data_IF_665068257215
#
_entry.id   IF_665068257215
#
_cell.length_a   1.000
_cell.length_b   1.000
_cell.length_c   1.000
_cell.angle_alpha   90.00
_cell.angle_beta   90.00
_cell.angle_gamma   90.00
#
_symmetry.space_group_name_H-M   'P 1'
#
loop_
_entity.id
_entity.type
_entity.pdbx_description
1 polymer ?
#
# COMPACT_ATOMS: atom_id res chain seq x y z
N UNK A 1 6.63 34.02 -21.33
CA UNK A 1 5.53 32.25 -20.83
C UNK A 1 6.23 31.36 -20.69
N UNK A 2 6.04 31.18 -22.33
CA UNK A 2 7.39 29.20 -22.17
C UNK A 2 8.63 29.04 -21.02
N UNK A 3 9.76 30.48 -20.98
CA UNK A 3 10.61 29.49 -20.24
C UNK A 3 10.56 29.36 -18.92
N UNK A 4 9.70 30.05 -18.20
CA UNK A 4 9.12 29.40 -16.80
C UNK A 4 8.49 28.02 -16.67
N UNK A 5 7.66 27.46 -17.70
CA UNK A 5 6.93 26.06 -17.72
C UNK A 5 8.52 25.28 -17.79
N UNK A 6 9.15 25.60 -18.95
CA UNK A 6 9.87 24.97 -18.57
C UNK A 6 11.09 24.62 -17.79
N UNK A 7 11.23 25.71 -16.94
CA UNK A 7 12.40 25.63 -16.00
C UNK A 7 11.40 24.92 -14.44
N UNK A 8 10.20 25.15 -14.75
CA UNK A 8 9.63 24.33 -13.77
C UNK A 8 9.56 22.48 -14.08
N UNK A 9 9.54 22.35 -15.18
CA UNK A 9 9.23 20.97 -15.66
C UNK A 9 10.90 20.54 -15.38
N UNK A 10 12.01 21.07 -15.66
CA UNK A 10 13.23 20.90 -15.06
C UNK A 10 13.52 20.68 -14.17
N UNK A 11 12.95 21.55 -12.75
CA UNK A 11 12.57 21.33 -11.35
C UNK A 11 12.20 20.03 -11.28
N UNK A 12 11.01 19.73 -11.27
CA UNK A 12 10.33 18.80 -11.69
C UNK A 12 11.19 17.30 -11.57
N UNK A 13 11.89 17.22 -12.30
CA UNK A 13 12.02 16.40 -12.73
C UNK A 13 13.66 16.09 -12.15
N UNK A 14 14.10 17.23 -11.23
CA UNK A 14 14.97 17.17 -10.80
C UNK A 14 15.18 16.41 -9.35
N UNK A 15 13.83 17.12 -8.74
CA UNK A 15 13.26 16.89 -7.73
C UNK A 15 12.77 15.13 -7.53
N UNK A 16 11.89 14.76 -8.60
CA UNK A 16 11.06 13.52 -8.39
C UNK A 16 12.41 12.16 -7.67
N UNK A 17 13.70 12.17 -8.50
CA UNK A 17 14.02 10.99 -7.90
C UNK A 17 14.90 11.30 -6.40
N UNK A 18 14.43 12.27 -5.78
CA UNK A 18 14.88 12.76 -4.65
C UNK A 18 13.82 12.29 -3.58
N UNK A 19 12.37 12.12 -3.82
CA UNK A 19 11.64 12.27 -3.10
C UNK A 19 11.33 10.98 -2.76
N UNK A 20 11.65 9.74 -3.39
CA UNK A 20 11.78 8.04 -3.29
C UNK A 20 13.23 7.93 -3.12
N UNK A 21 13.62 7.60 -2.37
CA UNK A 21 15.55 6.86 -1.79
C UNK A 21 15.50 5.79 -2.39
N UNK A 22 14.61 4.93 -1.85
CA UNK A 22 14.27 3.34 -1.65
C UNK A 22 13.34 2.77 -1.37
N UNK A 23 12.43 1.93 -2.04
CA UNK A 23 12.13 1.27 -1.96
C UNK A 23 12.23 -0.60 -1.43
N UNK A 24 10.72 -1.32 -1.11
CA UNK A 24 10.61 -2.46 -0.64
C UNK A 24 9.73 -3.06 -0.62
N UNK A 25 9.29 -4.23 -1.82
CA UNK A 25 8.12 -5.18 -1.73
C UNK A 25 7.66 -5.69 -0.82
N UNK A 26 6.35 -5.82 -0.34
CA UNK A 26 5.69 -6.38 0.65
C UNK A 26 5.38 -7.75 -0.66
N UNK A 27 5.86 -8.57 -0.42
CA UNK A 27 5.36 -9.79 -1.60
C UNK A 27 4.51 -10.58 -1.46
N UNK A 28 4.71 -11.61 0.46
CA UNK A 28 4.11 -12.24 0.81
C UNK A 28 2.87 -11.77 1.71
N UNK A 29 1.57 -12.02 0.74
CA UNK A 29 0.50 -11.65 2.17
C UNK A 29 -0.19 -12.95 2.30
N UNK A 30 -1.70 -12.96 3.43
CA UNK A 30 -2.18 -13.66 3.60
C UNK A 30 -3.90 -12.95 2.94
N UNK A 31 -4.68 -13.99 2.68
CA UNK A 31 -5.81 -13.14 2.19
C UNK A 31 -7.17 -14.07 2.39
N UNK A 32 -8.62 -13.73 2.51
CA UNK A 32 -9.84 -13.97 2.90
C UNK A 32 -10.73 -13.77 1.80
N UNK A 33 -11.54 -14.11 1.28
CA UNK A 33 -12.17 -13.81 -0.09
C UNK A 33 -13.60 -13.93 0.86
N UNK A 34 -14.02 -12.51 1.78
CA UNK A 34 -15.18 -11.73 2.25
C UNK A 34 -14.63 -10.41 2.60
N UNK A 35 -16.03 -10.20 3.15
CA UNK A 35 -16.70 -8.69 3.24
C UNK A 35 -16.22 -8.84 4.71
N UNK A 36 -15.06 -7.78 5.53
CA UNK A 36 -15.18 -7.78 7.02
C UNK A 36 -14.72 -6.25 7.01
N UNK A 37 -15.50 -5.42 8.45
CA UNK A 37 -15.26 -4.16 8.64
C UNK A 37 -14.04 -3.74 9.78
N UNK A 38 -13.16 -4.98 10.07
CA UNK A 38 -12.48 -4.78 11.53
C UNK A 38 -11.85 -5.78 11.10
N UNK A 39 -10.46 -5.71 11.49
CA UNK A 39 -8.74 -6.66 11.86
C UNK A 39 -9.56 -7.63 12.08
N UNK A 40 -10.42 -7.66 13.60
CA UNK A 40 -10.79 -8.67 14.74
C UNK A 40 -12.02 -9.81 13.90
N UNK A 41 -12.47 -9.44 13.25
CA UNK A 41 -13.73 -10.26 12.40
C UNK A 41 -12.81 -11.16 11.40
N UNK A 42 -11.84 -10.71 10.99
CA UNK A 42 -11.36 -11.57 10.00
C UNK A 42 -10.39 -12.52 10.62
N UNK A 43 -10.28 -12.53 12.16
CA UNK A 43 -9.62 -13.40 12.83
C UNK A 43 -10.44 -14.41 13.79
N UNK A 44 -11.27 -13.75 14.32
CA UNK A 44 -12.64 -15.13 14.70
C UNK A 44 -13.25 -15.53 13.47
N UNK A 45 -12.95 -14.92 12.18
CA UNK A 45 -13.73 -15.95 11.33
C UNK A 45 -13.14 -17.26 10.96
N UNK A 46 -14.03 -18.41 11.17
CA UNK A 46 -13.38 -19.89 10.86
C UNK A 46 -12.65 -19.92 9.60
N UNK A 47 -12.86 -19.62 8.38
CA UNK A 47 -12.04 -19.82 7.00
C UNK A 47 -10.53 -19.35 7.46
N UNK A 48 -9.98 -20.33 6.79
CA UNK A 48 -8.59 -20.34 7.23
C UNK A 48 -8.06 -19.17 5.96
N UNK A 49 -6.57 -18.57 6.51
CA UNK A 49 -6.03 -17.45 5.89
C UNK A 49 -5.46 -18.69 4.47
N UNK A 50 -5.82 -17.87 2.82
CA UNK A 50 -4.65 -18.29 1.73
C UNK A 50 -3.26 -17.56 1.97
N UNK A 51 -2.55 -18.44 1.18
CA UNK A 51 -1.50 -17.33 1.11
C UNK A 51 -1.76 -17.08 -0.31
N UNK A 52 -0.95 -15.56 -0.09
CA UNK A 52 -0.59 -14.88 -1.92
C UNK A 52 0.39 -14.22 -1.89
N UNK A 53 0.61 -13.83 -2.82
CA UNK A 53 1.94 -13.66 -3.35
C UNK A 53 1.82 -12.56 -4.40
N UNK A 54 1.88 -11.15 -4.03
CA UNK A 54 1.61 -10.31 -4.90
C UNK A 54 2.37 -10.14 -6.33
N UNK A 55 3.95 -10.76 -6.47
CA UNK A 55 4.38 -10.76 -7.76
C UNK A 55 3.39 -12.12 -8.70
N UNK A 56 2.87 -12.98 -8.14
CA UNK A 56 2.42 -14.13 -9.08
C UNK A 56 1.36 -14.32 -9.39
N UNK A 57 0.53 -13.79 -7.68
CA UNK A 57 -0.88 -13.70 -7.68
C UNK A 57 -1.78 -12.86 -8.13
N UNK A 58 -3.45 -12.98 -8.56
CA UNK A 58 -3.96 -12.54 -8.87
C UNK A 58 -5.11 -12.63 -8.29
N UNK A 59 -6.10 -11.28 -7.82
CA UNK A 59 -7.18 -11.58 -7.18
C UNK A 59 -8.58 -10.33 -8.25
N UNK A 60 -9.67 -11.33 -8.51
CA UNK A 60 -10.39 -11.02 -9.27
C UNK A 60 -12.22 -11.31 -9.03
N UNK A 61 -13.20 -10.60 -9.28
CA UNK A 61 -14.29 -10.77 -9.26
C UNK A 61 -15.18 -9.53 -9.31
N UNK A 62 -16.46 -9.59 -10.00
CA UNK A 62 -16.99 -8.18 -9.95
C UNK A 62 -18.05 -8.57 -8.36
N UNK A 63 -18.23 -7.36 -7.96
CA UNK A 63 -18.89 -6.98 -6.65
C UNK A 63 -18.65 -8.25 -5.18
N UNK A 64 -17.01 -8.32 -5.19
CA UNK A 64 -16.21 -9.15 -4.13
C UNK A 64 -15.38 -8.40 -3.53
N UNK A 65 -15.27 -9.12 -2.11
CA UNK A 65 -14.42 -8.30 -0.95
C UNK A 65 -13.32 -9.38 -0.77
N UNK A 66 -12.15 -8.50 -0.74
CA UNK A 66 -11.35 -9.53 -0.54
C UNK A 66 -10.35 -8.81 0.50
N UNK A 67 -10.25 -9.85 2.08
CA UNK A 67 -9.24 -9.16 3.04
C UNK A 67 -7.65 -9.68 2.95
N UNK A 68 -6.91 -8.67 2.84
CA UNK A 68 -5.47 -8.92 2.80
C UNK A 68 -4.92 -8.88 4.05
N UNK A 69 -3.60 -9.21 4.34
CA UNK A 69 -2.82 -9.11 6.05
C UNK A 69 -1.47 -9.57 5.33
N UNK A 70 -0.51 -9.12 5.68
CA UNK A 70 0.58 -8.52 5.70
C UNK A 70 1.98 -8.23 6.95
N UNK A 71 2.82 -8.63 7.32
CA UNK A 71 3.58 -8.20 8.28
C UNK A 71 5.01 -7.64 7.59
N UNK A 72 5.17 -5.98 7.65
CA UNK A 72 6.37 -5.69 7.25
C UNK A 72 7.28 -5.38 8.44
N UNK A 73 8.65 -6.06 8.60
CA UNK A 73 9.29 -5.07 9.11
C UNK A 73 10.37 -4.45 8.69
N UNK A 74 10.57 -3.15 9.48
CA UNK A 74 11.70 -2.35 8.56
C UNK A 74 12.79 -2.35 8.84
N UNK A 75 13.30 -2.76 7.94
CA UNK A 75 14.93 -3.13 7.87
C UNK A 75 15.86 -2.13 8.06
N UNK A 76 17.12 -2.02 8.10
CA UNK A 76 18.22 -1.75 9.10
C UNK A 76 18.32 -0.37 7.73
N UNK A 77 18.47 -0.50 6.50
CA UNK A 77 18.40 0.53 5.02
C UNK A 77 17.48 1.29 5.46
N UNK A 78 16.37 1.04 6.38
CA UNK A 78 15.44 2.69 6.49
C UNK A 78 14.99 2.84 7.72
N UNK A 79 16.25 2.51 9.04
CA UNK A 79 16.35 3.02 10.14
C UNK A 79 16.18 4.97 10.27
N UNK A 80 15.51 5.39 10.96
CA UNK A 80 15.65 6.96 11.08
C UNK A 80 15.05 7.55 9.95
N UNK A 81 14.20 6.77 9.15
CA UNK A 81 13.67 7.70 7.94
C UNK A 81 12.13 7.46 7.75
N UNK A 82 11.44 8.57 6.83
CA UNK A 82 10.11 8.52 6.81
C UNK A 82 9.44 7.51 5.95
N UNK A 83 8.73 6.93 6.34
CA UNK A 83 8.22 5.66 5.39
C UNK A 83 7.16 5.49 4.73
N UNK A 84 6.55 5.73 3.65
CA UNK A 84 5.27 5.71 3.36
C UNK A 84 4.95 4.15 2.59
N UNK A 85 3.80 3.60 2.72
CA UNK A 85 3.04 2.65 2.22
C UNK A 85 2.21 3.06 0.89
N UNK A 86 2.86 2.64 -0.22
CA UNK A 86 2.13 2.43 -1.04
C UNK A 86 1.29 1.27 -2.17
N UNK A 87 0.28 1.79 -2.25
CA UNK A 87 -0.68 0.51 -2.92
C UNK A 87 -0.40 0.65 -4.80
N UNK A 88 0.11 -0.42 -5.08
CA UNK A 88 0.12 -0.37 -6.69
C UNK A 88 -0.22 -1.65 -7.38
N UNK A 89 -1.90 -0.99 -7.84
CA UNK A 89 -3.09 -2.43 -8.38
C UNK A 89 -2.14 -2.98 -9.87
N UNK A 90 -1.35 -2.52 -10.38
CA UNK A 90 -0.83 -2.42 -11.69
C UNK A 90 -1.79 -2.50 -12.93
N UNK A 91 -3.05 -1.62 -12.28
CA UNK A 91 -3.51 -1.07 -13.62
C UNK A 91 -3.74 -0.24 -13.70
N UNK A 92 -3.30 0.33 -15.13
CA UNK A 92 -2.30 1.74 -15.89
C UNK A 92 -3.39 2.59 -16.38
N UNK A 93 -5.20 2.18 -16.79
CA UNK A 93 -5.78 2.84 -17.44
C UNK A 93 -6.18 3.80 -15.84
N UNK A 94 -6.47 4.99 -16.10
CA UNK A 94 -7.99 5.66 -15.31
C UNK A 94 -9.13 5.58 -15.72
N UNK A 95 -9.67 4.75 -14.72
CA UNK A 95 -10.88 4.37 -14.77
C UNK A 95 -11.85 4.19 -13.55
N UNK A 96 -11.88 5.29 -12.69
CA UNK A 96 -12.38 4.56 -10.98
C UNK A 96 -13.42 4.01 -10.69
N UNK A 97 -14.27 3.21 -12.01
CA UNK A 97 -15.11 2.51 -12.08
C UNK A 97 -14.42 0.77 -12.05
N UNK A 98 -13.44 1.18 -12.40
CA UNK A 98 -12.60 -0.28 -12.54
C UNK A 98 -11.47 -0.60 -11.60
N UNK A 99 -11.24 0.31 -10.77
CA UNK A 99 -9.81 0.27 -9.59
C UNK A 99 -10.87 -0.27 -8.52
N UNK A 100 -9.68 -0.83 -8.05
CA UNK A 100 -10.27 -1.49 -6.33
C UNK A 100 -10.39 -0.04 -5.82
N UNK A 101 -10.94 -0.42 -4.68
CA UNK A 101 -11.29 0.56 -3.24
C UNK A 101 -10.58 -0.37 -2.07
N UNK A 102 -9.54 0.42 -1.25
CA UNK A 102 -9.19 -0.10 -0.17
C UNK A 102 -9.30 0.63 1.17
N UNK A 103 -9.33 0.01 2.06
CA UNK A 103 -9.33 0.73 3.52
C UNK A 103 -8.00 0.17 4.36
N UNK A 104 -7.39 0.61 4.54
CA UNK A 104 -5.81 0.12 5.02
C UNK A 104 -5.93 0.24 6.96
N UNK A 105 -5.74 -0.84 6.93
CA UNK A 105 -5.45 -0.93 9.08
C UNK A 105 -4.09 -1.29 9.41
N UNK A 106 -3.38 -0.37 10.13
CA UNK A 106 -2.35 -0.12 10.54
C UNK A 106 -2.04 -0.49 12.17
N UNK A 107 -1.46 -1.87 12.45
CA UNK A 107 -1.36 -2.51 13.60
C UNK A 107 -3.16 -2.07 14.16
N UNK A 108 -3.94 -2.55 13.39
CA UNK A 108 -5.65 -2.85 14.02
C UNK A 108 -6.50 -1.80 13.74
N UNK A 109 -5.84 -0.57 13.20
CA UNK A 109 -6.45 1.03 13.66
C UNK A 109 -6.47 1.60 11.83
N UNK A 110 -8.20 1.95 11.49
CA UNK A 110 -7.95 2.61 10.19
C UNK A 110 -7.19 3.39 9.98
N UNK A 111 -7.12 3.87 8.93
CA UNK A 111 -5.83 4.99 8.57
C UNK A 111 -6.28 5.72 7.32
N UNK A 112 -6.69 5.30 6.33
CA UNK A 112 -6.82 5.53 5.35
C UNK A 112 -8.07 4.62 4.27
N UNK A 113 -8.45 5.30 3.72
CA UNK A 113 -9.40 4.72 1.93
C UNK A 113 -8.41 4.95 1.44
N UNK A 114 -8.02 4.14 0.20
CA UNK A 114 -7.34 4.06 -0.56
C UNK A 114 -7.46 4.01 -2.00
N UNK A 115 -7.22 4.92 -2.97
CA UNK A 115 -8.01 4.62 -4.48
C UNK A 115 -6.69 4.59 -5.03
N UNK A 116 -6.78 5.10 -6.84
CA UNK A 116 -5.81 5.33 -7.55
C UNK A 116 -5.15 6.88 -7.18
N UNK A 117 -6.25 7.52 -7.07
CA UNK A 117 -6.03 8.74 -6.28
C UNK A 117 -4.93 9.40 -5.23
N UNK A 118 -5.39 8.36 -4.52
CA UNK A 118 -4.74 8.51 -3.07
C UNK A 118 -3.92 6.96 -2.25
N UNK A 119 -3.22 6.89 -3.56
CA UNK A 119 -2.06 5.30 -3.30
C UNK A 119 -0.93 5.00 -2.27
N UNK A 120 -0.53 6.61 -1.20
CA UNK A 120 0.09 7.09 -0.91
C UNK A 120 -0.38 6.58 0.83
N UNK A 121 -0.01 6.24 1.72
CA UNK A 121 -0.40 6.59 3.57
C UNK A 121 1.18 6.82 3.86
N UNK A 122 1.19 7.95 4.72
CA UNK A 122 2.86 7.78 5.44
C UNK A 122 2.81 6.57 6.82
N UNK A 123 3.38 5.50 7.31
CA UNK A 123 2.88 4.68 8.20
C UNK A 123 4.33 5.62 9.50
N UNK A 124 5.36 5.78 9.10
CA UNK A 124 6.13 6.80 10.15
C UNK A 124 6.99 7.90 9.94
N UNK A 125 6.64 9.27 10.14
CA UNK A 125 7.93 10.18 10.19
C UNK A 125 9.53 10.01 10.55
N UNK A 126 9.78 8.81 11.61
CA UNK A 126 10.76 8.44 12.01
C UNK A 126 10.78 6.88 12.70
N UNK A 127 11.17 5.81 11.36
CA UNK A 127 11.53 4.56 11.38
C UNK A 127 12.18 4.26 12.18
N UNK A 128 11.96 3.23 12.76
CA UNK A 128 12.52 2.19 13.81
C UNK A 128 13.21 1.04 13.91
N UNK A 129 15.02 0.35 12.64
CA UNK A 129 14.85 -0.55 12.39
C UNK A 129 14.59 -1.64 13.16
N UNK A 130 13.81 -2.79 12.74
CA UNK A 130 13.30 -4.20 13.76
C UNK A 130 11.91 -4.26 13.70
N UNK A 131 11.23 -2.51 14.04
CA UNK A 131 9.80 -2.10 14.36
C UNK A 131 8.94 -3.10 13.17
N UNK A 132 7.94 -3.95 13.73
CA UNK A 132 7.43 -4.79 12.30
C UNK A 132 5.57 -3.80 12.93
N UNK A 133 5.06 -3.62 11.51
CA UNK A 133 3.77 -3.37 11.41
C UNK A 133 2.93 -4.30 10.90
N UNK A 134 1.87 -4.97 11.55
CA UNK A 134 0.69 -5.52 10.69
C UNK A 134 -0.10 -4.47 9.72
N UNK A 135 -0.37 -5.07 8.41
CA UNK A 135 -0.89 -4.16 7.48
C UNK A 135 -1.99 -5.19 7.08
N UNK A 136 -3.58 -4.58 6.98
CA UNK A 136 -4.51 -5.32 6.66
C UNK A 136 -5.28 -4.29 5.63
#
# INVERSE_FOLDING_TARGET
>A
MRYLDERVWVIIRELRPLIERSNTDIVKWQTKKKLFMRPEEADLDPMPWESFDSSTDRWYGKDTYYWFRAQFTVPQSMDQKCIFLKIHTQIEEWDDGRNPQFLLFVDGQAVQGQDMNHREVRLTDCAEAGRTYTLD
#
